data_IF_323318187798
#
_entry.id   IF_323318187798
#
_cell.length_a   1.000
_cell.length_b   1.000
_cell.length_c   1.000
_cell.angle_alpha   90.00
_cell.angle_beta   90.00
_cell.angle_gamma   90.00
#
_symmetry.space_group_name_H-M   'P 1'
#
loop_
_entity.id
_entity.type
_entity.pdbx_description
1 polymer ?
#
# COMPACT_ATOMS: atom_id res chain seq x y z
N UNK A 1 -10.75 12.91 -3.90
CA UNK A 1 -8.95 12.33 -3.84
C UNK A 1 -8.72 13.23 -2.77
N UNK A 2 -7.54 14.10 -2.63
CA UNK A 2 -6.71 14.54 -1.78
C UNK A 2 -7.57 14.13 -0.21
N UNK A 3 -8.99 15.18 0.17
CA UNK A 3 -9.39 14.67 1.20
C UNK A 3 -9.47 13.36 2.10
N UNK A 4 -9.38 12.20 1.15
CA UNK A 4 -9.45 10.92 1.51
C UNK A 4 -8.09 10.79 2.09
N UNK A 5 -7.14 10.86 1.18
CA UNK A 5 -6.13 11.08 1.56
C UNK A 5 -5.22 11.60 2.65
N UNK A 6 -5.35 12.56 2.62
CA UNK A 6 -4.96 13.02 4.07
C UNK A 6 -5.44 12.54 5.60
N UNK A 7 -7.14 12.11 5.22
CA UNK A 7 -7.38 11.38 6.48
C UNK A 7 -7.35 10.15 6.94
N UNK A 8 -6.95 9.41 5.97
CA UNK A 8 -6.19 7.90 5.74
C UNK A 8 -5.00 8.22 6.27
N UNK A 9 -4.18 9.13 5.90
CA UNK A 9 -2.79 9.15 7.14
C UNK A 9 -3.14 9.93 8.54
N UNK A 10 -4.22 9.76 8.99
CA UNK A 10 -4.53 9.42 10.07
C UNK A 10 -4.33 8.59 10.98
N UNK A 11 -4.32 7.22 10.32
CA UNK A 11 -4.02 5.90 10.27
C UNK A 11 -2.29 5.71 10.00
N UNK A 12 -2.21 5.69 8.71
CA UNK A 12 -0.78 5.28 7.89
C UNK A 12 -0.08 6.52 8.16
N UNK A 13 1.07 7.11 8.79
CA UNK A 13 1.48 7.70 8.96
C UNK A 13 1.31 8.33 10.42
N UNK A 14 0.14 8.82 10.92
CA UNK A 14 -0.05 9.61 12.10
C UNK A 14 0.11 8.47 12.95
N UNK A 15 -0.50 7.13 13.28
CA UNK A 15 -0.90 5.86 14.36
C UNK A 15 0.02 5.31 13.89
N UNK A 16 0.18 4.76 12.69
CA UNK A 16 1.39 4.10 12.52
C UNK A 16 2.69 4.71 11.30
N UNK A 17 3.46 4.79 12.06
CA UNK A 17 4.69 5.52 11.64
C UNK A 17 5.38 4.24 10.50
N UNK A 18 6.21 5.42 9.58
CA UNK A 18 7.15 4.57 8.49
C UNK A 18 8.18 5.43 8.33
N UNK A 19 9.39 5.22 7.93
CA UNK A 19 10.30 5.77 6.98
C UNK A 19 9.74 6.58 5.91
N UNK A 20 9.10 7.37 5.57
CA UNK A 20 8.65 8.18 4.48
C UNK A 20 9.69 8.13 3.31
N UNK A 21 10.86 8.10 3.74
CA UNK A 21 11.60 8.00 2.03
C UNK A 21 12.53 7.08 2.14
N UNK A 22 12.46 5.87 3.02
CA UNK A 22 12.56 4.43 2.62
C UNK A 22 11.67 3.18 2.37
N UNK A 23 10.43 3.56 2.82
CA UNK A 23 9.38 2.92 2.76
C UNK A 23 8.29 3.40 2.63
N UNK A 24 8.14 4.56 1.43
CA UNK A 24 6.75 5.44 1.02
C UNK A 24 5.82 4.81 1.02
N UNK A 25 5.52 3.56 0.32
CA UNK A 25 4.10 2.89 0.57
C UNK A 25 4.16 2.75 1.24
N UNK A 26 3.94 2.49 2.11
CA UNK A 26 3.47 1.71 3.49
C UNK A 26 2.40 3.02 4.54
N UNK A 27 2.78 4.13 4.07
CA UNK A 27 1.32 5.39 3.83
C UNK A 27 1.22 5.79 2.82
N UNK A 28 1.43 5.96 1.65
CA UNK A 28 1.07 6.87 0.60
C UNK A 28 0.34 5.40 -0.38
N UNK A 29 0.84 4.72 -0.13
CA UNK A 29 -0.01 3.49 -1.30
C UNK A 29 -1.47 3.01 -0.11
N UNK A 30 -1.27 2.93 1.02
CA UNK A 30 -2.67 3.03 2.04
C UNK A 30 -3.44 3.91 1.85
N UNK A 31 -3.05 5.35 2.13
CA UNK A 31 -3.74 6.51 1.84
C UNK A 31 -4.47 6.45 0.73
N UNK A 32 -3.83 5.79 -0.43
CA UNK A 32 -4.35 5.94 -2.01
C UNK A 32 -5.22 5.03 -2.12
N UNK A 33 -5.18 3.82 -1.48
CA UNK A 33 -6.11 2.60 -1.69
C UNK A 33 -7.12 3.02 -0.54
N UNK A 34 -7.39 3.81 0.00
CA UNK A 34 -8.69 4.60 0.95
C UNK A 34 -9.42 5.29 -0.09
N UNK A 35 -8.57 5.76 -0.88
CA UNK A 35 -9.54 7.17 -2.17
C UNK A 35 -10.13 5.99 -2.73
N UNK A 36 -9.73 4.75 -3.08
CA UNK A 36 -10.65 3.69 -4.22
C UNK A 36 -11.62 3.64 -3.49
N UNK A 37 -11.80 2.93 -2.30
CA UNK A 37 -12.55 2.63 -1.39
C UNK A 37 -13.92 3.35 -0.93
N UNK A 38 -13.90 4.83 -0.64
CA UNK A 38 -14.90 5.83 -0.67
C UNK A 38 -15.32 6.07 -1.69
N UNK A 39 -14.73 5.85 -2.82
CA UNK A 39 -15.28 7.07 -4.34
C UNK A 39 -15.68 5.71 -5.39
N UNK A 40 -15.22 4.36 -4.65
CA UNK A 40 -16.07 3.12 -5.79
C UNK A 40 -15.78 3.24 -6.95
N UNK A 41 -14.31 4.05 -6.61
CA UNK A 41 -13.34 3.69 -8.48
C UNK A 41 -12.49 2.75 -8.58
N UNK A 42 -12.45 2.06 -9.80
CA UNK A 42 -11.48 1.25 -9.76
C UNK A 42 -10.48 2.15 -10.01
N UNK A 43 -8.92 1.60 -9.95
CA UNK A 43 -7.61 2.15 -10.44
C UNK A 43 -7.52 1.48 -11.86
N UNK A 44 -6.45 2.23 -12.77
CA UNK A 44 -6.66 1.47 -14.27
C UNK A 44 -5.73 0.04 -13.94
N UNK A 45 -6.41 -0.54 -14.86
CA UNK A 45 -6.02 -2.33 -15.02
C UNK A 45 -4.43 -2.24 -15.20
N UNK A 46 -3.92 -0.77 -16.17
CA UNK A 46 -2.48 -0.75 -16.50
C UNK A 46 -1.88 0.01 -15.26
N UNK A 47 -1.99 0.32 -14.76
CA UNK A 47 -1.77 0.79 -13.37
C UNK A 47 -0.75 -0.25 -12.95
N UNK A 48 -0.81 -1.65 -12.50
CA UNK A 48 -0.35 -2.91 -12.07
C UNK A 48 1.00 -3.09 -12.89
N UNK A 49 0.69 -2.83 -14.17
CA UNK A 49 1.89 -3.05 -15.46
C UNK A 49 2.89 -2.08 -15.29
N UNK A 50 3.12 -0.79 -13.83
CA UNK A 50 3.98 0.08 -14.56
C UNK A 50 5.51 -0.05 -13.99
N UNK A 51 6.18 -0.06 -14.80
CA UNK A 51 7.96 -0.48 -14.29
C UNK A 51 8.20 0.13 -13.09
N UNK A 52 8.64 -0.32 -12.15
CA UNK A 52 9.39 0.10 -10.97
C UNK A 52 8.84 -1.18 -9.78
N UNK A 53 9.24 -0.55 -8.41
CA UNK A 53 9.04 -1.54 -7.63
C UNK A 53 8.22 -0.89 -6.54
N UNK A 54 7.14 -1.06 -5.81
CA UNK A 54 6.49 -0.16 -4.95
C UNK A 54 6.77 -0.06 -3.84
N UNK A 55 8.11 -0.74 -3.42
CA UNK A 55 8.42 -0.63 -1.96
C UNK A 55 10.01 0.23 -1.98
N UNK A 56 10.31 0.67 -3.80
CA UNK A 56 11.58 1.28 -3.97
C UNK A 56 11.50 2.80 -2.83
N UNK A 57 13.02 2.96 -2.20
CA UNK A 57 13.09 4.23 -1.71
C UNK A 57 12.92 5.63 -2.51
N UNK A 58 12.53 6.96 -2.07
CA UNK A 58 12.65 7.90 -2.67
C UNK A 58 13.87 8.30 -3.44
N UNK A 59 14.78 7.25 -3.17
CA UNK A 59 16.17 7.79 -4.06
C UNK A 59 16.36 6.85 -5.17
N UNK A 60 15.50 5.73 -5.29
CA UNK A 60 15.41 4.76 -6.61
C UNK A 60 14.42 5.22 -6.96
N UNK A 61 14.24 6.03 -7.49
CA UNK A 61 13.05 7.00 -8.42
C UNK A 61 14.05 8.05 -9.31
N UNK A 62 13.79 8.27 -10.50
CA UNK A 62 14.79 9.49 -11.11
C UNK A 62 13.79 10.97 -10.98
N UNK A 63 13.09 10.42 -11.00
CA UNK A 63 11.92 11.99 -10.80
C UNK A 63 10.78 11.90 -9.86
N UNK A 64 9.95 12.96 -9.43
CA UNK A 64 8.89 12.82 -8.88
C UNK A 64 7.60 12.33 -9.31
N UNK A 65 7.46 12.59 -10.83
CA UNK A 65 6.41 11.47 -11.87
C UNK A 65 6.51 10.10 -11.75
N UNK A 66 7.30 10.06 -11.88
CA UNK A 66 7.37 8.14 -11.40
C UNK A 66 7.30 8.09 -10.26
N UNK A 67 8.08 8.47 -8.93
CA UNK A 67 7.83 8.14 -7.50
C UNK A 67 6.24 8.04 -7.34
N UNK A 68 5.36 9.09 -8.04
CA UNK A 68 4.11 9.47 -8.04
C UNK A 68 3.10 8.13 -8.88
N UNK A 69 3.67 7.35 -9.57
CA UNK A 69 2.82 6.71 -10.55
C UNK A 69 3.20 5.45 -9.82
N UNK A 70 4.30 4.79 -9.61
CA UNK A 70 4.57 3.94 -8.99
C UNK A 70 3.98 3.89 -7.71
N UNK A 71 4.64 4.59 -6.73
CA UNK A 71 4.10 4.53 -5.29
C UNK A 71 2.73 4.75 -5.00
N UNK A 72 1.96 5.86 -5.47
CA UNK A 72 0.89 5.77 -5.39
C UNK A 72 -0.38 5.30 -6.51
N UNK A 73 -0.30 5.61 -7.67
CA UNK A 73 -0.24 4.95 -8.53
C UNK A 73 -0.64 3.19 -8.38
N UNK A 74 0.33 2.52 -8.85
CA UNK A 74 0.91 1.08 -8.91
C UNK A 74 0.40 0.65 -7.42
N UNK A 75 1.25 0.96 -6.38
CA UNK A 75 1.05 0.90 -4.98
C UNK A 75 -0.63 0.47 -4.38
N UNK A 76 -1.27 1.62 -4.93
CA UNK A 76 -2.78 1.15 -4.80
C UNK A 76 -3.57 0.63 -5.39
N UNK A 77 -3.02 -0.11 -6.72
CA UNK A 77 -3.61 -0.85 -7.56
C UNK A 77 -3.39 -2.25 -7.32
N UNK A 78 -2.43 -2.47 -6.57
CA UNK A 78 -1.44 -3.72 -6.11
C UNK A 78 -2.31 -3.91 -4.66
N UNK A 79 -2.95 -2.69 -3.88
CA UNK A 79 -3.34 -3.00 -2.55
C UNK A 79 -4.71 -3.51 -3.23
N UNK A 80 -5.40 -3.30 -4.13
CA UNK A 80 -6.60 -3.08 -4.31
C UNK A 80 -6.52 -5.00 -5.09
N UNK A 81 -5.99 -4.87 -6.00
CA UNK A 81 -5.72 -6.39 -6.63
C UNK A 81 -5.67 -7.56 -6.10
N UNK A 82 -4.81 -7.39 -4.31
CA UNK A 82 -4.65 -8.35 -3.46
C UNK A 82 -5.69 -8.26 -2.49
N UNK A 83 -6.45 -7.09 -2.65
CA UNK A 83 -7.75 -7.28 -1.51
C UNK A 83 -9.10 -8.44 -2.61
N UNK A 84 -8.67 -7.99 -3.80
CA UNK A 84 -9.85 -8.81 -4.59
C UNK A 84 -9.54 -10.63 -4.94
N UNK A 85 -8.12 -11.17 -4.79
CA UNK A 85 -7.45 -12.35 -5.11
C UNK A 85 -7.96 -12.85 -3.39
N UNK A 86 -7.79 -11.99 -2.53
CA UNK A 86 -7.82 -12.24 -1.16
C UNK A 86 -9.37 -12.80 -1.00
N UNK A 87 -9.95 -11.65 -1.44
CA UNK A 87 -11.67 -11.78 -1.02
C UNK A 87 -11.42 -10.39 0.21
N UNK A 88 -12.63 -9.91 -0.19
CA UNK A 88 -12.84 -8.35 1.16
C UNK A 88 -12.64 -8.75 2.16
N UNK A 89 -13.21 -9.48 2.89
CA UNK A 89 -13.63 -9.64 4.39
C UNK A 89 -12.22 -10.64 5.00
N UNK A 90 -11.07 -11.13 4.11
CA UNK A 90 -9.94 -11.92 5.01
C UNK A 90 -8.97 -10.59 4.52
N UNK A 91 -9.04 -10.14 3.34
CA UNK A 91 -8.12 -8.72 3.34
C UNK A 91 -8.43 -7.88 4.74
N UNK A 92 -9.95 -6.85 4.63
CA UNK A 92 -10.31 -6.13 5.38
C UNK A 92 -9.86 -6.92 7.21
N UNK A 93 -9.76 -8.08 7.51
CA UNK A 93 -9.40 -8.71 8.59
C UNK A 93 -7.84 -8.51 8.66
N UNK A 94 -7.22 -9.15 7.99
CA UNK A 94 -5.80 -8.62 7.96
C UNK A 94 -5.26 -7.32 7.95
N UNK A 95 -5.86 -6.35 7.73
CA UNK A 95 -5.50 -4.60 7.63
C UNK A 95 -6.19 -4.23 8.86
N UNK A 96 -6.90 -5.28 9.59
CA UNK A 96 -7.55 -4.07 10.68
C UNK A 96 -6.39 -5.19 11.73
N UNK A 97 -5.64 -6.50 11.37
CA UNK A 97 -4.52 -6.57 11.88
C UNK A 97 -3.72 -6.08 12.20
N UNK A 98 -3.02 -5.79 11.11
CA UNK A 98 -1.69 -4.95 11.12
C UNK A 98 -2.39 -3.75 11.71
N UNK A 99 -3.06 -2.58 11.39
CA UNK A 99 -3.27 -1.68 12.29
C UNK A 99 -3.15 -1.60 13.36
N UNK A 100 -3.93 -2.81 13.98
CA UNK A 100 -3.77 -3.07 15.37
C UNK A 100 -2.22 -2.98 16.24
N UNK A 101 -1.78 -4.35 15.41
CA UNK A 101 -0.56 -4.68 15.75
C UNK A 101 0.60 -3.28 15.61
N UNK A 102 0.76 -2.66 14.70
CA UNK A 102 1.24 -1.06 14.03
C UNK A 102 1.16 -0.27 15.15
N UNK A 103 0.15 -0.21 15.35
CA UNK A 103 -0.11 1.04 16.07
C UNK A 103 0.55 1.51 17.56
N UNK A 104 0.77 2.98 17.13
CA UNK A 104 1.91 3.75 17.76
C UNK A 104 3.33 3.29 17.56
N UNK A 105 3.61 2.02 16.92
CA UNK A 105 5.03 1.86 16.05
C UNK A 105 5.86 2.78 15.01
N UNK A 106 6.67 2.02 14.29
CA UNK A 106 7.47 2.30 13.33
C UNK A 106 7.15 0.91 12.23
N UNK A 107 6.49 1.55 11.49
CA UNK A 107 6.38 0.25 10.97
C UNK A 107 7.12 -0.15 10.00
N UNK A 108 7.94 -1.77 9.14
CA UNK A 108 8.31 -1.57 8.11
C UNK A 108 7.48 -2.93 6.98
N UNK A 109 8.20 -3.03 5.94
CA UNK A 109 7.50 -3.67 5.05
C UNK A 109 6.86 -5.42 5.81
N UNK A 110 8.12 -6.17 6.27
CA UNK A 110 7.90 -7.47 6.98
C UNK A 110 6.84 -6.90 7.61
N UNK A 111 6.55 -5.85 8.36
CA UNK A 111 5.26 -6.06 9.24
C UNK A 111 4.02 -6.41 8.22
N UNK A 112 3.79 -5.72 7.66
CA UNK A 112 2.49 -6.35 6.62
C UNK A 112 2.98 -7.81 5.60
N UNK A 113 4.04 -8.45 5.99
CA UNK A 113 4.11 -9.80 5.33
C UNK A 113 3.71 -10.67 6.62
N UNK A 114 4.01 -10.36 7.63
CA UNK A 114 3.46 -11.22 8.91
C UNK A 114 1.97 -11.04 8.89
N UNK A 115 1.08 -9.90 8.96
CA UNK A 115 -0.24 -9.53 8.93
C UNK A 115 -0.99 -10.15 7.84
N UNK A 116 -0.46 -10.27 6.63
CA UNK A 116 -0.86 -11.06 5.90
C UNK A 116 -0.71 -12.15 5.34
N UNK A 117 -0.48 -13.18 6.01
CA UNK A 117 0.63 -14.78 6.13
C UNK A 117 -0.22 -15.27 5.57
N UNK A 118 -1.53 -15.47 5.90
CA UNK A 118 -2.61 -16.20 5.45
C UNK A 118 -3.51 -16.07 4.58
N UNK A 119 -3.05 -15.10 3.72
CA UNK A 119 -3.28 -14.33 2.54
C UNK A 119 -2.38 -14.76 1.25
N UNK A 120 -2.15 -16.05 0.90
CA UNK A 120 -0.73 -15.77 0.09
C UNK A 120 -0.59 -14.84 -1.55
N UNK A 121 -2.00 -15.24 -1.46
CA UNK A 121 -2.54 -14.60 -3.28
C UNK A 121 -2.15 -13.07 -3.41
N UNK A 122 -2.90 -12.68 -1.93
CA UNK A 122 -2.48 -11.08 -1.52
C UNK A 122 -0.97 -10.83 -1.72
N UNK A 123 -0.13 -11.71 -0.80
CA UNK A 123 1.14 -11.46 -0.80
C UNK A 123 1.82 -11.61 -1.79
N UNK A 124 1.70 -12.57 -3.03
CA UNK A 124 2.16 -12.75 -4.24
C UNK A 124 2.15 -11.54 -5.13
N UNK A 125 0.93 -10.71 -5.30
CA UNK A 125 0.58 -9.68 -5.91
C UNK A 125 1.67 -8.62 -5.24
N UNK A 126 1.24 -8.22 -4.08
CA UNK A 126 2.18 -8.02 -3.59
C UNK A 126 4.22 -7.63 -4.06
N UNK A 127 4.29 -8.65 -3.61
CA UNK A 127 5.92 -8.95 -3.94
C UNK A 127 5.73 -8.62 -5.61
N UNK A 128 5.03 -9.31 -6.38
CA UNK A 128 4.78 -8.94 -7.98
C UNK A 128 4.77 -7.35 -8.59
N UNK A 129 4.18 -7.24 -7.64
CA UNK A 129 4.25 -5.23 -7.94
C UNK A 129 5.53 -4.57 -6.94
N UNK A 130 6.46 -5.53 -6.35
CA UNK A 130 7.30 -4.89 -5.94
C UNK A 130 7.12 -4.07 -4.39
N UNK A 131 6.59 -4.64 -3.35
CA UNK A 131 6.14 -4.18 -2.54
C UNK A 131 7.08 -4.68 -1.02
N UNK A 132 7.94 -5.74 -1.47
CA UNK A 132 9.22 -6.12 -0.48
C UNK A 132 10.39 -5.58 -1.04
N UNK A 133 10.78 -4.60 -1.96
CA UNK A 133 12.16 -4.67 -2.51
C UNK A 133 13.07 -4.00 -1.51
#
# INVERSE_FOLDING_TARGET
>A
FILVHEIAHMWFYGMIGNSQFRDPWLDESFASYAEVLVDASAPDGTDLQMPGEVGGSMADFPDTDEYFSVVYGKGRAALVAAREAAGPDAFDAALRCYINSQAWQIAVPDDVTVAFAELPEALRILEEAGAFS
#
